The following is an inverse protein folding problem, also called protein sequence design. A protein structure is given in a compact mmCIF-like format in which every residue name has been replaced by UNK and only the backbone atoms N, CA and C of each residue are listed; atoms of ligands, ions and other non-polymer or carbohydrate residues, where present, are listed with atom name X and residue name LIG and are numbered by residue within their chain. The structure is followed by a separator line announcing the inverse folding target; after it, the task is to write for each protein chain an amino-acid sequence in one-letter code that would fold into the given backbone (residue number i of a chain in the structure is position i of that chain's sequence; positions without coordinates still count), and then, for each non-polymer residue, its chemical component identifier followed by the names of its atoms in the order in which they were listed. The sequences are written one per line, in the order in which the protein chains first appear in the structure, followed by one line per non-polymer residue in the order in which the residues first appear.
data_IF_931242025586
#
_entry.id   IF_931242025586
#
_cell.length_a   1.000
_cell.length_b   1.000
_cell.length_c   1.000
_cell.angle_alpha   90.00
_cell.angle_beta   90.00
_cell.angle_gamma   90.00
#
_symmetry.space_group_name_H-M   'P 1'
#
loop_
_entity.id
_entity.type
_entity.pdbx_description
1 polymer ?
#
# COMPACT_ATOMS: atom_id res chain seq x y z
N UNK A 1 -14.74 -2.43 45.69
CA UNK A 1 -14.19 -1.40 45.10
C UNK A 1 -12.79 -1.15 44.67
N UNK A 2 -11.99 -2.04 45.47
CA UNK A 2 -10.10 -1.54 45.01
C UNK A 2 -9.75 -2.97 44.03
N UNK A 3 -11.03 -4.41 44.02
CA UNK A 3 -10.75 -4.89 42.88
C UNK A 3 -10.51 -4.79 41.12
N UNK A 4 -11.27 -3.42 40.79
CA UNK A 4 -12.01 -2.76 39.94
C UNK A 4 -10.51 -2.24 39.58
N UNK A 5 -9.88 -1.05 40.21
CA UNK A 5 -9.01 -0.32 39.76
C UNK A 5 -7.58 -0.91 39.43
N UNK A 6 -7.05 -1.79 40.38
CA UNK A 6 -5.75 -2.83 39.85
C UNK A 6 -6.13 -3.38 38.43
N UNK A 7 -7.24 -4.17 38.16
CA UNK A 7 -7.50 -4.45 36.82
C UNK A 7 -7.88 -3.60 35.69
N UNK A 8 -8.07 -2.64 35.67
CA UNK A 8 -7.98 -1.33 35.22
C UNK A 8 -6.78 -0.54 34.79
N UNK A 9 -5.64 -0.67 35.48
CA UNK A 9 -4.51 -0.10 35.27
C UNK A 9 -3.62 -0.81 34.21
N UNK A 10 -3.87 -2.84 34.72
CA UNK A 10 -3.41 -3.94 34.08
C UNK A 10 -3.60 -3.86 32.59
N UNK A 11 -4.70 -3.67 32.35
CA UNK A 11 -5.27 -4.00 31.11
C UNK A 11 -4.77 -2.34 30.20
N UNK A 12 -4.82 -1.46 31.06
CA UNK A 12 -3.99 -0.16 30.20
C UNK A 12 -2.77 -0.61 29.59
N UNK A 13 -1.57 -0.92 30.37
CA UNK A 13 -0.84 -0.97 30.37
C UNK A 13 -0.63 -2.46 29.00
N UNK A 14 -1.28 -3.23 29.17
CA UNK A 14 -1.02 -4.08 28.02
C UNK A 14 -1.79 -3.51 26.71
N UNK A 15 -2.57 -2.65 26.96
CA UNK A 15 -3.10 -1.99 25.78
C UNK A 15 -2.05 -0.86 24.75
N UNK A 16 -1.22 -0.20 26.02
CA UNK A 16 0.22 0.27 25.29
C UNK A 16 1.02 -0.28 24.46
N UNK A 17 0.84 -1.80 25.12
CA UNK A 17 2.33 -2.87 24.78
C UNK A 17 1.83 -3.47 23.46
N UNK A 18 0.19 -3.82 23.50
CA UNK A 18 -0.27 -3.99 22.07
C UNK A 18 -0.28 -2.61 20.70
N UNK A 19 -0.55 -1.75 21.72
CA UNK A 19 -0.64 -0.41 20.28
C UNK A 19 1.13 0.37 20.00
N UNK A 20 2.08 0.02 20.79
CA UNK A 20 3.06 0.40 20.69
C UNK A 20 3.63 -1.04 19.91
N UNK A 21 3.67 -2.22 20.19
CA UNK A 21 3.97 -3.20 18.59
C UNK A 21 2.70 -3.37 17.44
N UNK A 22 2.35 -2.70 17.34
CA UNK A 22 1.42 -2.57 16.01
C UNK A 22 1.89 -0.90 15.43
N UNK A 23 2.00 0.03 15.96
CA UNK A 23 2.88 0.80 15.79
C UNK A 23 4.18 0.83 14.76
N UNK A 24 5.07 -0.41 15.59
CA UNK A 24 6.22 -0.46 15.21
C UNK A 24 5.91 -1.81 13.87
N UNK A 25 5.23 -2.51 13.73
CA UNK A 25 4.75 -2.97 12.52
C UNK A 25 4.36 -2.18 11.42
N UNK A 26 3.61 -1.32 11.95
CA UNK A 26 3.09 -0.32 10.72
C UNK A 26 4.46 0.60 10.40
N UNK A 27 5.24 0.91 11.11
CA UNK A 27 6.18 1.97 10.80
C UNK A 27 7.61 1.11 9.82
N UNK A 28 7.58 -0.42 10.01
CA UNK A 28 8.37 -1.10 9.40
C UNK A 28 7.98 -1.44 8.13
N UNK A 29 6.40 -1.77 7.86
CA UNK A 29 5.86 -1.57 6.00
C UNK A 29 5.95 -0.23 5.71
N UNK A 30 6.04 1.35 6.13
CA UNK A 30 6.23 2.42 5.79
C UNK A 30 7.68 2.50 5.24
N UNK A 31 8.48 2.10 6.32
CA UNK A 31 9.66 1.97 5.83
C UNK A 31 10.27 1.26 4.70
N UNK A 32 9.81 0.52 4.34
CA UNK A 32 9.27 -0.54 3.16
C UNK A 32 9.16 -0.10 2.12
N UNK A 33 7.91 0.51 2.22
CA UNK A 33 7.21 1.33 0.83
C UNK A 33 7.92 2.94 0.66
N UNK A 34 7.97 3.59 1.50
CA UNK A 34 9.03 4.90 1.17
C UNK A 34 10.71 4.30 0.72
N UNK A 35 11.23 3.51 0.88
CA UNK A 35 12.66 2.97 -0.31
C UNK A 35 12.02 2.23 -1.07
N UNK A 36 11.02 2.21 -1.42
CA UNK A 36 10.78 1.57 -3.00
C UNK A 36 10.30 2.56 -3.59
N UNK A 37 9.67 3.38 -2.65
CA UNK A 37 9.05 5.04 -3.93
C UNK A 37 10.55 5.72 -3.95
N UNK A 38 11.63 5.68 -3.08
CA UNK A 38 12.35 6.22 -3.36
C UNK A 38 13.83 5.26 -4.75
N UNK A 39 13.74 3.92 -4.79
CA UNK A 39 14.13 3.38 -5.60
C UNK A 39 13.66 3.90 -6.92
N UNK A 40 12.05 3.83 -7.09
CA UNK A 40 11.48 4.37 -8.61
C UNK A 40 11.44 5.57 -8.59
N UNK A 41 11.76 6.18 -7.95
CA UNK A 41 12.25 7.80 -8.08
C UNK A 41 13.80 7.90 -9.00
N UNK A 42 14.70 7.38 -8.38
CA UNK A 42 16.05 6.89 -8.60
C UNK A 42 16.17 6.60 -10.46
N UNK A 43 15.26 4.89 -10.30
CA UNK A 43 15.15 4.88 -11.42
C UNK A 43 14.24 5.98 -12.37
N UNK A 44 13.90 6.54 -12.11
CA UNK A 44 12.89 7.14 -13.30
C UNK A 44 13.65 8.58 -13.74
N UNK A 45 14.56 9.27 -12.65
CA UNK A 45 15.47 10.00 -12.69
C UNK A 45 16.95 9.85 -13.44
N UNK A 46 17.08 8.50 -13.35
CA UNK A 46 17.87 7.97 -14.67
C UNK A 46 17.26 7.43 -15.66
N UNK A 47 16.59 7.39 -15.86
CA UNK A 47 16.15 7.35 -17.32
C UNK A 47 15.69 8.60 -17.99
N UNK A 48 15.39 9.31 -17.26
CA UNK A 48 15.54 10.77 -17.81
C UNK A 48 16.49 11.32 -18.80
N UNK A 49 17.56 11.26 -17.73
CA UNK A 49 19.39 11.31 -18.20
C UNK A 49 19.82 10.93 -19.03
N UNK A 50 19.52 9.60 -18.87
CA UNK A 50 20.44 8.32 -19.62
C UNK A 50 19.23 8.71 -21.12
N UNK A 51 18.32 8.77 -21.54
CA UNK A 51 17.88 9.61 -22.48
C UNK A 51 18.53 10.89 -23.06
N UNK A 52 18.28 11.89 -22.59
CA UNK A 52 18.74 13.33 -23.04
C UNK A 52 20.62 12.87 -23.44
N UNK A 53 21.00 11.97 -22.62
CA UNK A 53 22.74 11.83 -22.60
C UNK A 53 22.67 11.06 -24.75
N UNK A 54 21.84 10.00 -24.58
CA UNK A 54 21.76 9.54 -26.03
C UNK A 54 20.86 10.72 -27.05
N UNK A 55 20.74 11.56 -27.11
CA UNK A 55 20.41 12.28 -27.91
C UNK A 55 21.29 13.10 -29.32
N UNK A 56 22.94 12.64 -29.35
CA UNK A 56 23.68 13.43 -29.76
C UNK A 56 23.31 13.29 -30.92
N UNK A 57 23.07 11.64 -31.97
CA UNK A 57 22.65 11.06 -33.03
C UNK A 57 22.12 9.88 -33.28
N UNK A 58 21.16 10.49 -34.10
CA UNK A 58 19.58 9.77 -34.26
C UNK A 58 19.06 9.97 -35.59
N UNK A 59 18.31 9.42 -36.21
CA UNK A 59 17.19 9.53 -37.25
C UNK A 59 16.08 10.15 -36.35
N UNK A 60 15.30 10.93 -37.39
CA UNK A 60 13.67 11.59 -36.47
C UNK A 60 13.20 10.66 -36.00
N UNK A 61 13.00 9.06 -35.93
CA UNK A 61 12.31 8.72 -35.78
C UNK A 61 12.73 8.19 -34.07
N UNK A 62 14.32 7.78 -33.59
CA UNK A 62 14.93 7.51 -32.99
C UNK A 62 15.07 8.94 -31.71
N UNK A 63 14.52 10.18 -32.70
CA UNK A 63 14.15 11.71 -31.35
C UNK A 63 13.12 11.03 -31.13
N UNK A 64 11.68 11.12 -31.99
CA UNK A 64 10.45 10.98 -31.55
C UNK A 64 10.60 9.89 -30.58
N UNK A 65 11.06 8.77 -30.71
CA UNK A 65 10.91 7.62 -29.46
C UNK A 65 11.78 7.89 -28.46
N UNK A 66 12.37 8.78 -28.27
CA UNK A 66 13.49 9.67 -27.26
C UNK A 66 12.51 10.54 -26.51
N UNK A 67 11.92 11.53 -26.89
CA UNK A 67 10.64 12.62 -26.94
C UNK A 67 9.86 11.90 -25.97
N UNK A 68 9.25 10.82 -26.36
CA UNK A 68 8.25 9.99 -25.69
C UNK A 68 8.66 9.33 -24.16
N UNK A 69 9.59 8.78 -24.40
CA UNK A 69 10.35 8.17 -23.44
C UNK A 69 10.44 9.29 -22.30
N UNK A 70 11.18 10.32 -22.71
CA UNK A 70 11.61 11.62 -21.60
C UNK A 70 10.27 12.11 -20.92
N UNK A 71 9.35 12.47 -22.17
CA UNK A 71 7.85 12.74 -21.52
C UNK A 71 7.05 11.77 -20.61
N UNK A 72 6.79 10.66 -20.90
CA UNK A 72 6.33 9.65 -19.87
C UNK A 72 7.01 9.32 -18.34
N UNK A 73 8.25 9.38 -18.59
CA UNK A 73 9.42 9.43 -17.39
C UNK A 73 8.88 10.51 -16.41
N UNK A 74 9.23 11.43 -16.53
CA UNK A 74 8.56 12.76 -16.12
C UNK A 74 7.67 13.35 -15.55
N UNK A 75 6.48 12.33 -16.75
CA UNK A 75 4.63 12.30 -15.79
C UNK A 75 4.94 11.39 -14.51
N UNK A 76 5.92 10.57 -14.76
CA UNK A 76 6.39 9.35 -14.23
C UNK A 76 6.38 9.85 -12.67
N UNK A 77 7.73 11.05 -12.92
CA UNK A 77 8.23 11.08 -11.42
C UNK A 77 7.58 12.33 -11.09
N UNK A 78 6.71 13.22 -11.54
CA UNK A 78 6.15 14.46 -11.05
C UNK A 78 5.24 14.10 -10.29
N UNK A 79 4.46 12.72 -10.64
CA UNK A 79 3.46 11.70 -10.00
C UNK A 79 4.25 11.42 -8.49
N UNK A 80 4.85 10.44 -8.46
CA UNK A 80 5.99 10.34 -7.85
C UNK A 80 6.15 11.34 -6.69
N UNK A 81 6.55 12.75 -7.11
CA UNK A 81 7.21 14.06 -6.04
C UNK A 81 5.90 14.76 -5.73
N UNK A 82 4.91 14.57 -6.44
CA UNK A 82 3.76 14.97 -5.70
C UNK A 82 2.79 14.24 -4.57
N UNK A 83 2.85 12.86 -4.53
CA UNK A 83 2.48 11.98 -4.18
C UNK A 83 3.51 11.50 -2.45
N UNK A 84 4.22 12.27 -2.45
CA UNK A 84 5.39 11.93 -1.41
C UNK A 84 5.08 11.93 0.47
N UNK A 85 4.49 12.69 0.52
CA UNK A 85 3.94 13.31 1.84
C UNK A 85 2.58 12.58 1.67
N UNK A 86 2.38 12.09 2.74
CA UNK A 86 0.67 11.75 3.22
C UNK A 86 -0.11 11.00 2.07
N UNK A 87 0.65 10.16 1.38
CA UNK A 87 0.01 9.11 0.73
C UNK A 87 -0.72 7.94 1.06
N UNK A 88 -0.65 7.78 2.32
CA UNK A 88 -1.02 6.23 2.93
C UNK A 88 -2.30 6.88 3.99
N UNK A 89 -3.20 6.22 3.61
CA UNK A 89 -4.58 6.39 4.13
C UNK A 89 -4.73 5.74 5.90
N UNK A 90 -4.45 4.41 5.59
CA UNK A 90 -4.47 3.37 6.79
C UNK A 90 -4.30 2.05 6.05
N UNK A 91 -4.51 1.06 6.90
CA UNK A 91 -4.96 -0.60 6.38
C UNK A 91 -6.46 -0.84 6.80
N UNK A 92 -6.69 -1.56 6.14
CA UNK A 92 -8.18 -2.66 5.98
C UNK A 92 -7.84 -4.27 6.61
N UNK A 93 -8.01 -4.55 7.28
CA UNK A 93 -7.66 -5.78 7.51
C UNK A 93 -9.22 -7.01 6.98
N UNK A 94 -8.99 -7.95 6.18
CA UNK A 94 -10.42 -8.43 5.53
C UNK A 94 -10.38 -10.15 6.39
N UNK A 95 -11.55 -10.05 6.41
CA UNK A 95 -11.82 -11.54 6.39
C UNK A 95 -12.71 -12.61 5.71
N UNK A 96 -12.43 -13.97 5.81
CA UNK A 96 -12.80 -14.47 4.34
C UNK A 96 -13.81 -14.52 3.72
N UNK A 97 -14.05 -13.85 2.72
CA UNK A 97 -15.33 -13.62 1.93
C UNK A 97 -16.64 -14.60 2.27
N UNK A 98 -17.59 -14.61 2.17
CA UNK A 98 -19.09 -15.27 2.43
C UNK A 98 -18.73 -16.58 1.05
N UNK A 99 -18.04 -15.91 -0.12
CA UNK A 99 -18.04 -16.79 -0.95
C UNK A 99 -17.12 -17.42 -1.15
N UNK A 100 -15.56 -16.88 -0.94
CA UNK A 100 -14.58 -17.64 -0.74
C UNK A 100 -13.77 -16.88 -1.99
N UNK A 101 -14.46 -15.94 -2.66
CA UNK A 101 -13.93 -15.81 -4.51
C UNK A 101 -13.11 -14.94 -4.06
N UNK A 102 -12.07 -14.35 -5.21
CA UNK A 102 -11.49 -13.43 -5.21
C UNK A 102 -11.53 -13.04 -6.40
N UNK A 103 -11.70 -11.63 -7.25
CA UNK A 103 -11.80 -10.93 -8.28
C UNK A 103 -10.37 -11.06 -8.88
N UNK A 104 -10.84 -10.55 -10.46
CA UNK A 104 -9.67 -10.36 -11.35
C UNK A 104 -8.29 -9.46 -10.64
N UNK A 105 -8.61 -8.54 -9.85
CA UNK A 105 -7.68 -7.66 -8.84
C UNK A 105 -6.86 -8.17 -7.65
N UNK A 106 -7.67 -9.36 -7.18
CA UNK A 106 -7.03 -10.24 -6.28
C UNK A 106 -7.88 -10.13 -5.07
N UNK A 107 -8.53 -9.14 -5.06
CA UNK A 107 -9.77 -8.85 -3.50
C UNK A 107 -11.00 -9.67 -3.64
N UNK A 108 -11.23 -9.89 -2.24
CA UNK A 108 -12.55 -10.54 -2.05
C UNK A 108 -13.72 -10.04 -3.43
N UNK A 109 -14.33 -10.94 -3.39
CA UNK A 109 -15.85 -10.17 -4.10
C UNK A 109 -16.86 -10.14 -3.36
N UNK A 110 -17.01 -10.54 -2.33
CA UNK A 110 -18.15 -10.75 -1.25
C UNK A 110 -17.52 -9.75 -0.24
N UNK A 111 -18.00 -8.99 0.37
CA UNK A 111 -18.31 -7.74 1.62
C UNK A 111 -18.60 -8.62 3.14
N UNK A 112 -19.60 -9.70 2.67
CA UNK A 112 -19.88 -10.04 3.68
C UNK A 112 -19.46 -11.38 4.23
N UNK A 113 -18.67 -11.17 5.24
CA UNK A 113 -17.44 -12.41 5.98
C UNK A 113 -18.38 -14.19 5.52
N UNK A 114 -17.68 -14.82 5.65
CA UNK A 114 -18.47 -16.12 5.52
C UNK A 114 -18.54 -16.53 6.79
N UNK A 115 -19.44 -17.64 7.01
CA UNK A 115 -20.11 -18.34 7.90
C UNK A 115 -18.96 -18.48 8.84
N UNK A 116 -18.95 -18.17 10.36
CA UNK A 116 -17.85 -18.60 11.46
C UNK A 116 -16.62 -17.71 11.36
N UNK A 117 -17.07 -16.80 10.36
CA UNK A 117 -15.40 -15.93 9.87
C UNK A 117 -15.15 -15.58 11.71
N UNK A 118 -16.11 -14.94 12.00
CA UNK A 118 -16.35 -14.10 13.43
C UNK A 118 -16.40 -15.45 14.74
N UNK A 119 -15.66 -15.77 15.89
CA UNK A 119 -16.08 -16.24 16.61
C UNK A 119 -16.90 -15.97 17.64
N UNK A 120 -17.52 -16.64 18.65
CA UNK A 120 -18.64 -16.13 19.68
C UNK A 120 -18.11 -15.04 20.66
N UNK A 121 -17.02 -15.00 20.47
CA UNK A 121 -15.84 -13.99 21.32
C UNK A 121 -15.55 -13.19 20.93
N UNK A 122 -16.26 -12.88 19.26
CA UNK A 122 -15.93 -11.53 18.76
C UNK A 122 -14.50 -11.39 18.40
N UNK A 123 -13.82 -12.49 18.10
CA UNK A 123 -12.02 -12.51 17.59
C UNK A 123 -12.25 -13.10 16.07
N UNK A 124 -11.89 -12.74 15.32
CA UNK A 124 -11.86 -13.47 13.98
C UNK A 124 -10.32 -13.29 13.56
N UNK A 125 -9.54 -13.98 12.56
CA UNK A 125 -8.71 -14.53 12.06
C UNK A 125 -8.68 -14.15 10.42
N UNK A 126 -7.92 -12.76 10.15
CA UNK A 126 -7.44 -11.92 8.88
C UNK A 126 -7.27 -12.35 8.17
N UNK A 127 -7.85 -12.66 6.76
CA UNK A 127 -7.72 -13.55 5.81
C UNK A 127 -6.52 -12.81 4.72
N UNK A 128 -6.69 -11.45 4.66
CA UNK A 128 -6.03 -10.85 4.09
C UNK A 128 -5.82 -9.35 4.36
N UNK A 129 -4.67 -8.62 4.62
CA UNK A 129 -4.22 -7.33 4.76
C UNK A 129 -3.90 -6.48 3.77
N UNK A 130 -4.47 -5.53 3.62
CA UNK A 130 -4.24 -4.27 2.75
C UNK A 130 -4.12 -2.65 3.20
N UNK A 131 -3.13 -2.01 2.61
CA UNK A 131 -2.67 -0.72 2.70
C UNK A 131 -3.43 -0.14 1.34
N UNK A 132 -4.00 0.87 1.78
CA UNK A 132 -4.42 1.82 1.13
C UNK A 132 -3.81 3.59 1.32
N UNK A 133 -3.58 3.38 -0.28
CA UNK A 133 -3.01 5.02 -0.42
C UNK A 133 -3.53 6.03 -1.78
N UNK A 134 -2.66 6.93 -1.95
CA UNK A 134 -2.94 8.08 -2.72
C UNK A 134 -2.80 7.14 -4.30
N UNK A 135 -1.33 6.12 -4.25
CA UNK A 135 -0.46 5.80 -5.03
C UNK A 135 -0.40 4.39 -5.08
N UNK A 136 -0.87 3.68 -5.53
CA UNK A 136 -0.47 1.79 -5.50
C UNK A 136 1.10 1.89 -5.84
N UNK A 137 1.76 1.05 -4.78
CA UNK A 137 3.25 0.68 -4.77
C UNK A 137 3.64 -0.57 -4.61
N UNK A 138 4.30 -1.45 -5.52
CA UNK A 138 4.42 -2.67 -5.35
C UNK A 138 5.94 -2.81 -5.48
N UNK A 139 5.82 -3.58 -4.50
CA UNK A 139 7.66 -4.36 -4.17
C UNK A 139 8.33 -4.95 -5.56
N UNK A 140 9.15 -5.59 -5.35
CA UNK A 140 10.26 -5.87 -6.65
C UNK A 140 9.96 -7.41 -7.27
N UNK A 141 9.06 -7.81 -6.17
CA UNK A 141 8.30 -8.84 -7.01
C UNK A 141 7.26 -8.65 -7.37
N UNK A 142 6.46 -7.53 -7.63
CA UNK A 142 5.45 -6.94 -8.02
C UNK A 142 4.27 -7.60 -7.14
N UNK A 143 4.69 -7.26 -6.17
CA UNK A 143 3.47 -7.95 -5.00
C UNK A 143 3.15 -6.59 -4.30
N UNK A 144 1.40 -6.38 -4.01
CA UNK A 144 1.77 -5.19 -3.98
C UNK A 144 1.84 -4.56 -2.18
N UNK A 145 2.21 -3.56 -2.26
CA UNK A 145 2.95 -2.72 -0.91
C UNK A 145 1.68 -1.48 -0.44
N UNK A 146 1.11 -1.25 -1.27
CA UNK A 146 0.00 -0.09 -1.52
C UNK A 146 -0.96 0.02 -2.31
N UNK A 147 -2.30 -0.27 -2.32
CA UNK A 147 -3.49 -0.38 -2.98
C UNK A 147 -3.57 1.22 -3.36
N UNK A 148 -3.89 1.73 -4.70
CA UNK A 148 -4.37 2.91 -4.95
C UNK A 148 -5.74 2.98 -4.61
N UNK A 149 -6.57 3.73 -3.64
CA UNK A 149 -7.86 4.43 -3.27
C UNK A 149 -8.66 3.76 -4.50
N UNK A 150 -8.30 4.14 -5.43
CA UNK A 150 -9.45 3.88 -6.78
C UNK A 150 -9.72 3.05 -7.10
N UNK A 151 -8.55 1.72 -6.59
CA UNK A 151 -8.73 0.53 -7.56
C UNK A 151 -10.12 -0.18 -6.38
N UNK A 152 -10.50 -1.24 -7.35
CA UNK A 152 -12.01 -1.68 -6.94
C UNK A 152 -11.87 -2.64 -5.13
N UNK A 153 -10.39 -3.24 -5.33
CA UNK A 153 -9.97 -3.46 -4.27
C UNK A 153 -9.78 -2.81 -2.96
N UNK A 154 -9.61 -1.28 -3.08
CA UNK A 154 -10.09 -0.59 -2.30
C UNK A 154 -10.92 0.13 -1.86
N UNK A 155 -12.09 -0.62 -2.63
CA UNK A 155 -13.58 -0.59 -1.89
C UNK A 155 -13.89 -0.53 -0.83
N UNK A 156 -14.13 -1.97 -0.35
CA UNK A 156 -14.03 -1.81 1.02
C UNK A 156 -13.81 -0.79 2.57
N UNK A 157 -12.66 -0.02 2.33
CA UNK A 157 -12.21 0.94 3.13
C UNK A 157 -12.95 1.92 2.95
N UNK A 158 -14.06 2.68 1.87
CA UNK A 158 -14.95 3.46 2.12
C UNK A 158 -16.26 2.95 2.48
N UNK A 159 -16.87 1.98 2.58
CA UNK A 159 -18.39 1.41 2.31
C UNK A 159 -18.69 1.07 4.31
#
# INVERSE_FOLDING_TARGET
MAAQAHRQDAVGSVRDSVRDREIDVEQEHLDRVYRRLEEKIHEAEFLMQDAARRGQVGTPGALAERDAQVFRAGIHLSRLNNEFEDFLFGRIDLLTGKDGKKGPDGAYTAIEPAEGAVRPDNTADIAETLHIGRIGVLDQDYTPLVIDWRAPAAAPFYR
#
